data_IF_846366557118
#
_entry.id   IF_846366557118
#
_cell.length_a   1.000
_cell.length_b   1.000
_cell.length_c   1.000
_cell.angle_alpha   90.00
_cell.angle_beta   90.00
_cell.angle_gamma   90.00
#
_symmetry.space_group_name_H-M   'P 1'
#
loop_
_entity.id
_entity.type
_entity.pdbx_description
1 polymer ?
#
# COMPACT_ATOMS: atom_id res chain seq x y z
N UNK A 1 -22.94 12.81 5.59
CA UNK A 1 -21.59 12.72 6.16
C UNK A 1 -20.71 12.69 4.44
N UNK A 2 -20.22 13.53 4.41
CA UNK A 2 -19.70 13.56 2.64
C UNK A 2 -18.29 13.59 2.87
N UNK A 3 -17.69 12.80 1.66
CA UNK A 3 -16.50 12.66 1.43
C UNK A 3 -15.92 13.94 0.35
N UNK A 4 -14.56 14.14 1.06
CA UNK A 4 -14.39 15.26 0.89
C UNK A 4 -13.14 14.95 -0.46
N UNK A 5 -12.51 13.72 -0.21
CA UNK A 5 -11.08 13.17 -0.85
C UNK A 5 -11.24 11.81 -0.68
N UNK A 6 -10.33 10.84 -1.68
CA UNK A 6 -10.78 9.49 -1.76
C UNK A 6 -9.16 9.30 -2.27
N UNK A 7 -8.07 8.68 -1.99
CA UNK A 7 -6.96 7.53 -2.70
C UNK A 7 -6.46 6.15 -2.62
N UNK A 8 -6.25 6.01 -3.90
CA UNK A 8 -5.46 4.54 -3.88
C UNK A 8 -4.19 4.25 -3.45
N UNK A 9 -3.76 3.48 -2.55
CA UNK A 9 -2.30 3.20 -1.79
C UNK A 9 -1.88 1.68 -2.24
N UNK A 10 -0.46 1.64 -2.03
CA UNK A 10 -0.09 0.81 -2.45
C UNK A 10 -0.54 -0.19 -0.97
N UNK A 11 0.14 -1.57 -1.28
CA UNK A 11 0.12 -2.34 0.13
C UNK A 11 1.30 -2.32 0.70
N UNK A 12 2.18 -1.44 0.56
CA UNK A 12 3.57 -0.87 1.30
C UNK A 12 3.13 0.14 2.34
N UNK A 13 2.08 1.09 2.16
CA UNK A 13 1.82 1.92 2.75
C UNK A 13 1.05 1.54 3.61
N UNK A 14 -0.05 0.43 3.16
CA UNK A 14 -1.42 -0.28 4.01
C UNK A 14 -0.14 -0.81 5.37
N UNK A 15 0.94 -1.54 4.88
CA UNK A 15 1.48 -1.98 6.40
C UNK A 15 2.25 -1.24 7.06
N UNK A 16 2.54 -0.11 5.97
CA UNK A 16 3.23 1.09 7.39
C UNK A 16 2.15 1.96 8.38
N UNK A 17 0.67 1.94 7.59
CA UNK A 17 -0.36 2.41 8.24
C UNK A 17 -0.51 1.64 9.65
N UNK A 18 -0.94 0.38 9.58
CA UNK A 18 -1.18 -0.94 10.52
C UNK A 18 -0.38 -1.10 11.18
N UNK A 19 1.30 -0.94 11.05
CA UNK A 19 1.83 -1.11 11.71
C UNK A 19 2.07 -0.34 13.14
N UNK A 20 1.85 1.00 12.56
CA UNK A 20 1.92 2.44 13.14
C UNK A 20 1.19 2.25 14.30
N UNK A 21 -0.47 2.13 13.46
CA UNK A 21 -1.56 2.27 14.58
C UNK A 21 -1.20 0.66 15.71
N UNK A 22 -0.10 -0.06 15.06
CA UNK A 22 -0.39 -1.23 16.34
C UNK A 22 0.71 -0.75 17.48
N UNK A 23 1.83 0.26 17.02
CA UNK A 23 2.48 1.33 17.91
C UNK A 23 1.74 1.83 19.00
N UNK A 24 0.79 2.06 18.54
CA UNK A 24 0.23 3.63 19.36
C UNK A 24 -0.90 2.84 19.80
N UNK A 25 -1.42 1.55 19.33
CA UNK A 25 -2.27 0.71 20.41
C UNK A 25 -1.84 0.43 21.76
N UNK A 26 -0.63 -0.47 21.01
CA UNK A 26 0.62 -0.64 22.76
C UNK A 26 0.83 0.12 23.66
N UNK A 27 0.86 1.49 23.57
CA UNK A 27 1.33 2.25 23.87
C UNK A 27 -0.07 2.90 25.10
N UNK A 28 -1.05 2.46 24.60
CA UNK A 28 -2.37 3.02 25.23
C UNK A 28 -3.01 1.74 26.34
N UNK A 29 -2.17 0.61 25.77
CA UNK A 29 -2.43 -0.51 26.56
C UNK A 29 -3.78 -1.53 25.48
N UNK A 30 -3.94 -0.64 24.79
CA UNK A 30 -4.50 -1.58 23.53
C UNK A 30 -4.64 -2.40 22.65
N UNK A 31 -5.61 -3.18 21.92
CA UNK A 31 -4.73 -4.31 20.85
C UNK A 31 -5.74 -3.57 19.37
N UNK A 32 -4.90 -4.30 18.49
CA UNK A 32 -5.77 -4.21 16.88
C UNK A 32 -6.85 -4.63 17.25
N UNK A 33 -8.07 -4.47 16.37
CA UNK A 33 -8.90 -5.52 16.02
C UNK A 33 -9.01 -6.19 15.15
N UNK A 34 -9.37 -7.68 15.27
CA UNK A 34 -9.44 -8.49 14.32
C UNK A 34 -8.83 -8.63 13.05
N UNK A 35 -10.11 -7.59 12.00
CA UNK A 35 -9.87 -7.22 10.90
C UNK A 35 -8.41 -6.70 10.63
N UNK A 36 -8.30 -5.51 11.27
CA UNK A 36 -7.20 -5.23 11.39
C UNK A 36 -5.46 -6.03 11.61
N UNK A 37 -5.54 -6.98 12.36
CA UNK A 37 -4.93 -8.11 12.69
C UNK A 37 -4.26 -8.33 11.64
N UNK A 38 -5.85 -9.22 10.35
CA UNK A 38 -5.94 -9.83 9.71
C UNK A 38 -5.14 -8.73 8.01
N UNK A 39 -5.74 -7.84 7.94
CA UNK A 39 -5.11 -7.01 7.02
C UNK A 39 -3.82 -6.78 6.94
N UNK A 40 -2.96 -6.52 8.62
CA UNK A 40 -1.75 -6.13 8.48
C UNK A 40 -1.19 -7.80 8.49
N UNK A 41 -1.72 -8.80 8.44
CA UNK A 41 -0.54 -10.08 8.51
C UNK A 41 -0.39 -10.57 6.95
N UNK A 42 -1.79 -10.09 6.10
CA UNK A 42 -2.20 -10.21 4.49
C UNK A 42 -0.70 -9.17 3.90
N UNK A 43 -0.89 -7.66 4.70
CA UNK A 43 0.16 -6.96 4.34
C UNK A 43 1.63 -6.81 4.18
N UNK A 44 2.11 -8.28 5.32
CA UNK A 44 3.69 -8.10 5.59
C UNK A 44 3.62 -9.68 4.40
N UNK A 45 2.88 -10.06 4.36
CA UNK A 45 3.31 -11.54 3.39
C UNK A 45 2.84 -11.15 1.66
N UNK A 46 2.34 -10.35 1.44
CA UNK A 46 1.67 -10.02 0.25
C UNK A 46 2.82 -8.62 -0.32
N UNK A 47 3.24 -7.94 0.44
CA UNK A 47 3.80 -6.24 0.13
C UNK A 47 5.39 -7.18 -0.20
N UNK A 48 5.73 -6.78 -1.85
CA UNK A 48 7.08 -7.10 -2.04
C UNK A 48 7.88 -5.71 -2.34
N UNK A 49 7.59 -4.57 -2.06
CA UNK A 49 8.48 -3.44 -2.06
C UNK A 49 8.49 -2.81 -0.41
N UNK A 50 9.68 -2.13 0.24
CA UNK A 50 9.11 -1.65 1.11
C UNK A 50 8.79 -0.44 1.24
N UNK A 51 8.57 0.79 2.10
CA UNK A 51 7.71 1.97 2.10
C UNK A 51 8.29 2.80 0.90
N UNK A 52 9.80 2.83 1.15
CA UNK A 52 10.31 3.81 0.41
C UNK A 52 10.46 3.39 -1.03
N UNK A 53 10.59 2.36 -1.35
CA UNK A 53 10.90 1.85 -3.07
C UNK A 53 9.80 1.64 -3.39
N UNK A 54 8.67 1.35 -2.71
CA UNK A 54 7.45 1.58 -3.15
C UNK A 54 6.60 3.29 -3.65
N UNK A 55 6.74 4.39 -2.99
CA UNK A 55 6.99 5.82 -2.91
C UNK A 55 7.83 5.83 -4.34
N UNK A 56 8.87 5.45 -4.78
CA UNK A 56 9.76 5.55 -5.39
C UNK A 56 9.21 5.79 -7.21
N UNK A 57 8.54 3.89 -6.96
CA UNK A 57 8.41 3.18 -8.32
C UNK A 57 6.96 4.23 -8.68
N UNK A 58 6.05 4.60 -7.41
CA UNK A 58 5.10 5.52 -7.79
C UNK A 58 5.11 6.53 -8.43
N UNK A 59 6.53 7.43 -8.55
CA UNK A 59 6.79 8.49 -8.68
C UNK A 59 7.38 8.34 -10.33
N UNK A 60 8.35 7.54 -10.41
CA UNK A 60 8.90 7.13 -11.33
C UNK A 60 7.78 6.90 -12.83
N UNK A 61 6.92 5.41 -12.35
CA UNK A 61 5.93 5.58 -13.31
C UNK A 61 5.04 6.12 -13.53
N UNK A 62 4.66 7.55 -12.71
CA UNK A 62 3.52 8.32 -13.11
C UNK A 62 4.39 9.71 -14.01
N UNK A 63 5.63 9.59 -14.27
CA UNK A 63 6.69 10.30 -14.98
C UNK A 63 6.60 9.57 -16.61
N UNK A 64 6.41 8.56 -16.87
CA UNK A 64 6.00 7.56 -18.17
C UNK A 64 5.21 8.83 -18.89
N UNK A 65 6.04 9.05 -20.38
CA UNK A 65 5.42 9.73 -21.48
C UNK A 65 3.62 8.78 -21.63
N UNK A 66 4.12 7.16 -21.34
CA UNK A 66 2.81 6.74 -21.72
C UNK A 66 1.86 6.75 -20.44
N UNK A 67 1.02 7.68 -20.88
CA UNK A 67 0.04 7.97 -19.65
C UNK A 67 -0.49 6.54 -19.14
N UNK A 68 -0.46 6.02 -18.07
CA UNK A 68 -1.20 5.12 -16.55
C UNK A 68 -1.82 5.70 -16.01
N UNK A 69 -2.67 5.23 -15.59
CA UNK A 69 -3.92 6.04 -14.63
C UNK A 69 -3.42 5.30 -12.87
N UNK A 70 -3.85 6.09 -12.19
CA UNK A 70 -3.49 6.57 -10.60
C UNK A 70 -3.93 4.72 -9.91
N UNK A 71 -4.70 3.90 -10.54
CA UNK A 71 -5.05 2.69 -10.10
C UNK A 71 -4.01 1.59 -10.92
N UNK A 72 -3.65 2.29 -12.40
CA UNK A 72 -2.91 0.79 -12.66
C UNK A 72 -1.09 1.46 -12.18
N UNK A 73 -1.08 2.42 -11.77
CA UNK A 73 0.47 2.68 -11.18
C UNK A 73 0.31 2.02 -9.96
N UNK A 74 -0.42 2.03 -8.70
CA UNK A 74 -0.73 1.51 -7.52
C UNK A 74 -0.26 -0.43 -7.88
N UNK A 75 -1.38 -0.57 -8.44
CA UNK A 75 -0.90 -1.97 -8.90
C UNK A 75 0.21 -2.98 -9.41
N UNK A 76 0.62 -2.32 -9.94
CA UNK A 76 1.81 -2.37 -10.77
C UNK A 76 3.04 -2.34 -9.85
N UNK A 77 2.86 -1.33 -9.11
CA UNK A 77 3.61 -1.24 -7.45
C UNK A 77 3.31 -2.34 -6.64
N UNK A 78 2.28 -3.21 -6.65
CA UNK A 78 1.82 -4.32 -6.06
C UNK A 78 1.91 -5.31 -6.41
N UNK A 79 1.95 -5.10 -7.75
CA UNK A 79 2.11 -6.56 -8.14
C UNK A 79 3.40 -6.98 -8.69
N UNK A 80 4.17 -5.92 -8.91
CA UNK A 80 5.52 -5.81 -9.50
C UNK A 80 5.81 -6.55 -10.93
N UNK A 81 5.31 -7.01 -11.38
CA UNK A 81 5.35 -7.79 -12.66
C UNK A 81 6.42 -7.89 -13.73
N UNK A 82 6.18 -8.60 -14.27
CA UNK A 82 7.85 -9.54 -14.50
C UNK A 82 7.86 -9.74 -16.39
N UNK A 83 6.93 -9.86 -16.58
CA UNK A 83 6.51 -10.02 -17.94
C UNK A 83 5.43 -9.13 -18.45
N UNK A 84 5.17 -9.13 -20.32
CA UNK A 84 4.20 -8.66 -20.46
C UNK A 84 2.69 -9.03 -20.23
N UNK A 85 2.86 -10.55 -20.32
CA UNK A 85 1.86 -11.29 -20.17
C UNK A 85 1.08 -11.37 -18.24
N UNK A 86 1.96 -10.47 -17.56
CA UNK A 86 1.44 -10.05 -15.96
C UNK A 86 0.57 -8.78 -16.36
N UNK A 87 0.26 -8.07 -17.11
CA UNK A 87 -0.06 -6.27 -17.71
C UNK A 87 -1.19 -6.75 -18.27
#
# INVERSE_FOLDING_TARGET
MNIIAEKNIPLAEVRAILRDKKKEYSKEGKEQLYEQKRALDHANRSTKLNLRDSRKLIEQLSQLEFKLNEDQIIKICDLLPETVDDI
#
